data_IF_045517587709
#
_entry.id   IF_045517587709
#
_cell.length_a   1.000
_cell.length_b   1.000
_cell.length_c   1.000
_cell.angle_alpha   90.00
_cell.angle_beta   90.00
_cell.angle_gamma   90.00
#
_symmetry.space_group_name_H-M   'P 1'
#
loop_
_entity.id
_entity.type
_entity.pdbx_description
1 polymer ?
#
# COMPACT_ATOMS: atom_id res chain seq x y z
N UNK A 1 -3.04 -15.02 16.50
CA UNK A 1 -2.22 -15.66 16.94
C UNK A 1 -0.71 -14.83 17.54
N UNK A 2 -1.28 -14.03 18.08
CA UNK A 2 -0.03 -12.87 18.39
C UNK A 2 0.19 -13.60 19.81
N UNK A 3 -0.65 -13.99 20.63
CA UNK A 3 -0.96 -14.28 22.40
C UNK A 3 0.30 -15.22 22.85
N UNK A 4 1.40 -16.20 22.36
CA UNK A 4 1.86 -17.23 22.79
C UNK A 4 3.03 -16.58 23.07
N UNK A 5 3.62 -15.20 23.05
CA UNK A 5 5.28 -15.14 23.71
C UNK A 5 5.19 -14.60 25.03
N UNK A 6 3.96 -14.61 25.58
CA UNK A 6 4.40 -14.02 26.99
C UNK A 6 4.48 -15.35 28.40
N UNK A 7 5.73 -15.72 28.53
CA UNK A 7 6.09 -16.69 29.76
C UNK A 7 6.40 -17.62 30.19
N UNK A 8 7.36 -18.13 29.55
CA UNK A 8 8.40 -19.77 28.90
C UNK A 8 9.63 -19.69 30.01
N UNK A 9 9.40 -18.99 31.11
CA UNK A 9 10.44 -19.32 31.98
C UNK A 9 10.67 -21.08 31.75
N UNK A 10 11.90 -21.28 31.39
CA UNK A 10 12.35 -22.87 31.87
C UNK A 10 12.03 -24.01 31.01
N UNK A 11 11.35 -24.10 29.77
CA UNK A 11 11.37 -25.13 28.94
C UNK A 11 12.56 -25.23 27.77
N UNK A 12 13.11 -26.60 28.24
CA UNK A 12 14.29 -26.80 27.22
C UNK A 12 13.55 -26.36 25.63
N UNK A 13 14.03 -25.61 24.93
CA UNK A 13 13.62 -25.02 23.42
C UNK A 13 13.40 -26.42 22.96
N UNK A 14 13.18 -26.60 21.82
CA UNK A 14 13.26 -27.78 20.48
C UNK A 14 14.18 -27.08 19.76
N UNK A 15 14.51 -28.25 19.09
CA UNK A 15 15.60 -27.73 17.78
C UNK A 15 15.31 -26.91 16.75
N UNK A 16 13.88 -26.77 16.48
CA UNK A 16 13.42 -25.74 15.97
C UNK A 16 13.15 -24.28 16.32
N UNK A 17 12.61 -24.44 17.62
CA UNK A 17 12.59 -22.95 18.41
C UNK A 17 13.47 -22.66 18.28
N UNK A 18 14.74 -23.41 18.73
CA UNK A 18 16.20 -22.93 19.09
C UNK A 18 17.22 -22.36 17.70
N UNK A 19 16.68 -22.42 16.66
CA UNK A 19 16.87 -21.98 15.29
C UNK A 19 16.56 -20.87 14.80
N UNK A 20 15.12 -20.59 14.97
CA UNK A 20 13.85 -19.56 15.45
C UNK A 20 14.67 -18.86 16.02
N UNK A 21 15.33 -19.03 17.33
CA UNK A 21 16.01 -17.78 18.46
C UNK A 21 17.32 -17.62 17.74
N UNK A 22 17.88 -18.14 17.36
CA UNK A 22 19.70 -18.38 16.80
C UNK A 22 19.19 -17.05 15.38
N UNK A 23 18.77 -17.10 14.53
CA UNK A 23 17.99 -16.46 13.28
C UNK A 23 17.97 -15.48 13.71
N UNK A 24 16.98 -14.80 14.54
CA UNK A 24 16.33 -13.64 14.67
C UNK A 24 17.88 -12.90 15.38
N UNK A 25 18.24 -13.15 16.48
CA UNK A 25 19.39 -12.82 17.05
C UNK A 25 20.27 -12.44 16.02
N UNK A 26 20.85 -13.30 15.26
CA UNK A 26 21.87 -12.61 14.07
C UNK A 26 21.64 -11.86 12.87
N UNK A 27 19.86 -11.92 12.69
CA UNK A 27 20.11 -10.62 11.84
C UNK A 27 19.47 -9.44 12.85
N UNK A 28 18.92 -9.45 14.19
CA UNK A 28 18.78 -8.09 14.94
C UNK A 28 20.06 -7.53 15.11
N UNK A 29 21.22 -8.65 15.11
CA UNK A 29 22.67 -7.73 15.88
C UNK A 29 23.43 -6.96 13.70
N UNK A 30 23.16 -8.09 12.86
CA UNK A 30 23.13 -7.59 11.64
C UNK A 30 22.73 -5.94 11.33
N UNK A 31 21.55 -6.16 11.76
CA UNK A 31 20.28 -4.62 11.37
C UNK A 31 20.68 -3.80 12.40
N UNK A 32 21.15 -4.04 13.99
CA UNK A 32 21.78 -2.91 14.61
C UNK A 32 23.22 -3.00 14.28
N UNK A 33 23.58 -3.19 13.58
CA UNK A 33 25.23 -2.38 12.90
C UNK A 33 25.26 -1.90 11.93
N UNK A 34 24.04 -2.11 10.93
CA UNK A 34 24.28 -1.59 9.45
C UNK A 34 22.54 -0.34 8.99
N UNK A 35 21.74 -0.91 10.29
CA UNK A 35 20.39 0.11 9.98
C UNK A 35 20.51 1.31 11.29
N UNK A 36 20.86 1.14 12.16
CA UNK A 36 20.84 2.00 13.55
C UNK A 36 21.55 3.19 13.19
N UNK A 37 22.81 3.24 12.83
CA UNK A 37 22.64 4.92 12.07
C UNK A 37 22.44 5.27 11.38
N UNK A 38 21.11 4.78 10.55
CA UNK A 38 20.52 5.75 8.81
C UNK A 38 18.87 5.43 9.44
N UNK A 39 18.30 4.52 10.35
CA UNK A 39 16.85 4.36 10.45
C UNK A 39 16.70 5.07 12.12
N UNK A 40 15.58 5.56 12.21
CA UNK A 40 15.22 5.68 14.09
C UNK A 40 14.68 4.40 15.21
N UNK A 41 13.72 3.45 13.73
CA UNK A 41 13.42 2.29 13.96
C UNK A 41 13.26 1.04 12.32
N UNK A 42 13.39 -0.02 13.16
CA UNK A 42 13.09 -1.06 11.77
C UNK A 42 11.91 -2.85 12.58
N UNK A 43 11.07 -2.93 11.82
CA UNK A 43 10.34 -4.06 12.21
C UNK A 43 10.36 -4.86 11.56
N UNK A 44 10.79 -6.33 11.72
CA UNK A 44 10.96 -7.47 10.23
C UNK A 44 10.21 -8.37 10.79
N UNK A 45 9.79 -9.08 10.20
CA UNK A 45 9.35 -10.38 10.28
C UNK A 45 9.91 -11.54 8.50
N UNK A 46 10.24 -12.83 9.03
CA UNK A 46 10.33 -13.84 8.00
C UNK A 46 9.77 -14.70 8.20
N UNK A 47 8.96 -15.08 7.00
CA UNK A 47 8.20 -15.87 7.21
C UNK A 47 9.08 -17.07 6.27
N UNK A 48 8.67 -18.19 6.34
CA UNK A 48 9.11 -19.54 5.28
C UNK A 48 8.09 -21.31 5.51
N UNK A 49 7.77 -21.06 4.42
CA UNK A 49 6.70 -22.20 4.13
C UNK A 49 5.27 -21.67 5.36
N UNK A 50 5.03 -20.54 5.66
CA UNK A 50 4.16 -20.54 6.30
C UNK A 50 4.18 -19.82 7.33
N UNK A 51 5.15 -20.26 8.19
CA UNK A 51 5.67 -20.12 9.69
C UNK A 51 6.70 -18.61 9.61
N UNK A 52 6.39 -17.99 10.37
CA UNK A 52 7.00 -16.34 11.12
C UNK A 52 8.61 -17.33 11.58
N UNK A 53 9.61 -17.39 11.04
CA UNK A 53 10.88 -18.07 11.57
C UNK A 53 11.89 -17.36 12.36
N UNK A 54 11.42 -15.58 12.09
CA UNK A 54 12.27 -14.62 12.67
C UNK A 54 11.49 -13.45 12.69
N UNK A 55 11.35 -12.89 13.73
CA UNK A 55 10.80 -11.15 14.14
C UNK A 55 11.48 -10.77 15.22
N UNK A 56 11.45 -9.50 14.70
CA UNK A 56 12.08 -8.10 15.84
C UNK A 56 11.93 -6.93 15.68
N UNK A 57 11.60 -6.09 16.40
CA UNK A 57 11.82 -4.59 16.22
C UNK A 57 12.27 -3.78 17.02
N UNK A 58 13.68 -2.71 16.49
CA UNK A 58 14.73 -2.22 16.73
C UNK A 58 14.70 -0.81 16.80
N UNK A 59 15.09 -0.20 17.69
CA UNK A 59 15.13 1.68 17.78
C UNK A 59 13.86 1.60 18.67
N UNK A 60 13.54 3.00 18.32
CA UNK A 60 12.76 4.20 19.14
C UNK A 60 11.62 4.75 18.29
N UNK A 61 10.58 4.91 18.72
CA UNK A 61 9.40 5.64 18.24
C UNK A 61 9.93 7.35 17.66
N UNK A 62 10.74 7.60 17.90
CA UNK A 62 11.36 8.84 16.98
C UNK A 62 10.73 10.10 18.23
N UNK A 63 10.00 9.67 19.09
CA UNK A 63 9.70 11.07 20.03
C UNK A 63 10.97 11.59 20.84
N UNK A 64 10.86 12.99 21.80
CA UNK A 64 11.58 12.96 22.47
C UNK A 64 11.70 12.00 23.63
N UNK A 65 10.80 11.20 24.14
CA UNK A 65 10.89 10.11 25.28
C UNK A 65 12.00 8.85 24.38
N UNK A 66 12.28 8.90 23.09
CA UNK A 66 12.80 7.58 22.81
C UNK A 66 12.20 6.04 23.20
N UNK A 67 10.88 6.21 23.03
CA UNK A 67 10.88 4.57 23.98
C UNK A 67 10.77 3.41 22.69
N UNK A 68 11.03 2.63 23.36
CA UNK A 68 11.62 1.21 22.34
C UNK A 68 10.21 0.75 21.82
N UNK A 69 10.23 0.75 19.86
CA UNK A 69 9.44 -0.17 19.47
C UNK A 69 9.54 -1.20 19.92
N UNK A 70 8.11 -2.02 19.36
CA UNK A 70 7.95 -3.51 19.30
C UNK A 70 7.45 -3.94 18.57
N UNK A 71 6.49 -5.49 18.37
CA UNK A 71 6.01 -5.72 16.99
C UNK A 71 4.75 -5.21 17.03
N UNK A 72 4.21 -4.78 17.80
CA UNK A 72 2.72 -4.08 17.87
C UNK A 72 2.64 -2.49 17.52
N UNK A 73 3.98 -2.07 17.01
CA UNK A 73 3.84 -0.81 16.17
C UNK A 73 3.88 -0.72 14.58
N UNK A 74 2.96 -0.14 14.53
CA UNK A 74 2.71 0.21 12.56
C UNK A 74 3.56 1.23 12.52
N UNK A 75 3.75 0.74 11.16
CA UNK A 75 4.49 1.73 10.33
C UNK A 75 3.67 1.93 9.00
N UNK A 76 4.13 3.35 7.87
CA UNK A 76 3.46 3.76 7.28
C UNK A 76 4.43 3.01 5.64
N UNK A 77 3.24 2.09 5.77
CA UNK A 77 3.91 1.21 4.14
C UNK A 77 3.55 2.01 2.76
N UNK A 78 3.24 3.03 2.78
CA UNK A 78 3.86 3.58 1.42
C UNK A 78 3.27 3.22 0.48
N UNK A 79 3.86 2.81 -0.98
CA UNK A 79 3.56 2.56 -1.94
C UNK A 79 2.94 0.75 -2.18
N UNK A 80 3.45 -0.22 -0.87
CA UNK A 80 3.16 -1.68 -0.55
C UNK A 80 1.22 -1.07 -0.32
N UNK A 81 0.41 -0.09 -0.11
CA UNK A 81 -0.48 0.33 -0.49
C UNK A 81 -1.00 -0.61 -1.66
N UNK A 82 -0.42 -0.13 -2.70
CA UNK A 82 -1.00 -0.41 -4.31
C UNK A 82 -1.08 -2.01 -4.70
N UNK A 83 -0.09 -2.79 -3.74
CA UNK A 83 -0.68 -4.48 -3.81
C UNK A 83 -1.88 -4.14 -3.17
N UNK A 84 -2.76 -3.83 -1.89
CA UNK A 84 -4.03 -4.20 -2.17
C UNK A 84 -4.81 -3.31 -2.61
N UNK A 85 -4.56 -2.13 -3.54
CA UNK A 85 -5.28 -1.13 -4.30
C UNK A 85 -5.83 -2.86 -6.01
N UNK A 86 -4.56 -3.08 -5.82
CA UNK A 86 -4.45 -4.11 -7.12
C UNK A 86 -5.70 -5.21 -7.18
N UNK A 87 -5.27 -5.56 -5.59
CA UNK A 87 -5.95 -6.79 -4.96
C UNK A 87 -7.97 -6.59 -5.10
N UNK A 88 -7.80 -5.75 -4.77
CA UNK A 88 -8.86 -4.95 -4.27
C UNK A 88 -9.83 -5.13 -5.69
N UNK A 89 -9.37 -4.61 -6.81
CA UNK A 89 -9.39 -4.28 -8.51
C UNK A 89 -9.73 -5.39 -8.95
N UNK A 90 -8.61 -6.74 -8.28
CA UNK A 90 -8.92 -8.02 -8.81
C UNK A 90 -10.22 -8.23 -8.20
N UNK A 91 -10.72 -8.56 -7.45
CA UNK A 91 -11.85 -9.20 -6.66
C UNK A 91 -13.20 -8.39 -7.47
N UNK A 92 -12.86 -7.48 -7.47
CA UNK A 92 -14.15 -6.92 -8.13
C UNK A 92 -14.18 -7.51 -10.27
N UNK A 93 -13.14 -7.78 -10.37
CA UNK A 93 -13.26 -8.38 -11.75
C UNK A 93 -13.56 -9.69 -11.61
N UNK A 94 -12.67 -10.18 -11.04
CA UNK A 94 -13.08 -11.67 -10.31
C UNK A 94 -14.77 -11.70 -10.22
N UNK A 95 -15.63 -10.81 -9.74
CA UNK A 95 -17.16 -10.68 -9.75
C UNK A 95 -17.71 -10.24 -10.55
N UNK A 96 -16.94 -10.08 -12.01
CA UNK A 96 -17.69 -9.30 -13.49
C UNK A 96 -18.18 -7.84 -13.35
N UNK A 97 -17.82 -7.43 -12.36
CA UNK A 97 -17.97 -6.00 -12.23
C UNK A 97 -17.24 -4.93 -12.94
N UNK A 98 -15.61 -5.51 -13.14
CA UNK A 98 -14.95 -4.36 -13.08
C UNK A 98 -13.79 -5.50 -14.54
N UNK A 99 -13.65 -4.64 -16.00
CA UNK A 99 -13.11 -5.50 -16.86
C UNK A 99 -11.56 -4.73 -16.75
N UNK A 100 -10.57 -5.34 -17.02
CA UNK A 100 -9.41 -4.53 -17.30
C UNK A 100 -8.58 -3.57 -18.50
N UNK A 101 -9.44 -4.05 -19.48
CA UNK A 101 -9.08 -3.49 -20.87
C UNK A 101 -10.33 -2.38 -20.91
N UNK A 102 -11.30 -2.02 -19.81
CA UNK A 102 -12.55 -1.39 -20.16
C UNK A 102 -11.73 0.33 -19.52
N UNK A 103 -11.78 1.28 -20.48
CA UNK A 103 -11.28 2.85 -20.16
C UNK A 103 -11.73 2.98 -19.07
N UNK A 104 -11.08 3.18 -18.24
CA UNK A 104 -11.34 3.56 -16.64
C UNK A 104 -12.53 4.99 -16.32
N UNK A 105 -12.59 5.96 -17.79
CA UNK A 105 -13.50 7.12 -17.23
C UNK A 105 -14.68 6.39 -17.60
N UNK A 106 -15.23 5.36 -17.94
CA UNK A 106 -16.31 4.88 -18.27
C UNK A 106 -17.15 4.55 -16.59
N UNK A 107 -15.82 3.70 -15.76
CA UNK A 107 -16.12 3.64 -14.46
C UNK A 107 -16.41 4.99 -13.39
N UNK A 108 -15.86 6.01 -13.71
CA UNK A 108 -15.24 7.55 -13.42
C UNK A 108 -15.91 8.60 -14.40
N UNK A 109 -16.88 8.55 -14.31
CA UNK A 109 -17.70 10.01 -15.90
C UNK A 109 -17.24 11.10 -15.30
N UNK A 110 -16.39 11.68 -14.08
CA UNK A 110 -15.67 12.48 -13.52
C UNK A 110 -14.22 12.56 -13.36
N UNK A 111 -13.97 12.11 -14.17
CA UNK A 111 -12.10 12.01 -14.93
C UNK A 111 -12.46 12.09 -16.16
N UNK A 112 -11.81 13.50 -16.24
CA UNK A 112 -11.55 13.92 -17.79
C UNK A 112 -10.34 15.12 -17.64
N UNK A 113 -9.90 14.85 -19.04
CA UNK A 113 -8.10 15.66 -19.39
C UNK A 113 -8.49 16.69 -20.14
N UNK A 114 -7.71 17.28 -20.28
CA UNK A 114 -7.18 18.34 -21.48
C UNK A 114 -6.71 17.60 -23.19
N UNK A 115 -6.27 16.63 -22.62
CA UNK A 115 -5.73 15.38 -23.39
C UNK A 115 -6.80 14.55 -24.02
N UNK A 116 -7.40 14.36 -24.97
CA UNK A 116 -8.40 13.90 -25.45
C UNK A 116 -8.18 12.09 -25.35
N UNK A 117 -6.70 11.47 -25.81
CA UNK A 117 -6.29 10.21 -25.27
C UNK A 117 -6.32 9.74 -23.87
N UNK A 118 -6.96 10.24 -23.26
CA UNK A 118 -7.32 9.81 -21.67
C UNK A 118 -8.56 8.49 -21.82
N UNK A 119 -9.14 8.74 -22.67
CA UNK A 119 -10.50 7.93 -22.84
C UNK A 119 -9.55 6.63 -23.61
N UNK A 120 -8.43 6.82 -23.47
CA UNK A 120 -8.43 5.12 -23.88
C UNK A 120 -6.95 4.64 -22.55
N UNK A 121 -7.41 5.12 -21.72
CA UNK A 121 -6.51 4.87 -20.06
C UNK A 121 -7.78 3.78 -20.05
N UNK A 122 -7.21 2.60 -20.02
CA UNK A 122 -7.61 1.71 -19.07
C UNK A 122 -7.65 1.38 -17.88
N UNK A 123 -8.06 0.37 -17.74
CA UNK A 123 -7.84 -0.07 -15.63
C UNK A 123 -6.72 -0.62 -16.01
N UNK A 124 -6.32 -1.76 -16.50
CA UNK A 124 -5.05 -2.18 -16.63
C UNK A 124 -3.69 -1.21 -17.12
N UNK A 125 -3.62 -0.52 -17.51
CA UNK A 125 -2.93 0.94 -17.91
C UNK A 125 -2.88 1.58 -16.48
N UNK A 126 -3.36 1.88 -15.11
CA UNK A 126 -3.58 1.79 -14.23
C UNK A 126 -2.52 1.63 -13.32
N UNK A 127 -2.88 0.23 -13.03
CA UNK A 127 -2.22 -0.80 -12.77
C UNK A 127 -0.83 -1.45 -12.88
N UNK A 128 -0.63 -1.24 -14.11
CA UNK A 128 0.53 -1.38 -14.45
C UNK A 128 1.39 0.00 -14.56
N UNK A 129 1.03 1.06 -14.65
CA UNK A 129 2.00 2.03 -14.66
C UNK A 129 2.09 2.59 -15.68
N UNK A 130 1.16 1.93 -17.35
CA UNK A 130 1.41 2.58 -18.14
C UNK A 130 0.53 3.60 -18.42
N UNK A 131 -0.17 4.23 -18.25
CA UNK A 131 -1.33 5.15 -18.19
C UNK A 131 -1.59 6.33 -19.32
N UNK A 132 0.42 7.54 -19.36
CA UNK A 132 0.89 8.41 -19.59
C UNK A 132 0.30 9.36 -18.70
N UNK A 133 -0.19 9.25 -18.04
CA UNK A 133 -0.62 10.41 -16.41
C UNK A 133 0.41 10.94 -16.40
N UNK A 134 0.65 12.44 -16.20
CA UNK A 134 1.56 13.17 -15.86
C UNK A 134 2.33 12.78 -14.94
N UNK A 135 1.70 12.49 -13.52
CA UNK A 135 2.45 12.03 -12.59
C UNK A 135 2.26 13.02 -11.08
N UNK A 136 1.80 12.68 -9.62
CA UNK A 136 1.11 13.29 -8.61
C UNK A 136 2.56 14.64 -8.58
N UNK A 137 1.55 15.90 -8.69
CA UNK A 137 2.53 17.35 -8.37
C UNK A 137 1.74 17.54 -6.94
N UNK A 138 2.68 17.05 -5.80
CA UNK A 138 2.34 17.33 -4.33
C UNK A 138 2.19 18.52 -3.96
N UNK A 139 2.74 19.72 -4.90
CA UNK A 139 2.17 21.29 -4.54
C UNK A 139 0.77 21.55 -4.47
N UNK A 140 0.33 20.53 -4.88
CA UNK A 140 -1.25 21.08 -5.90
C UNK A 140 -2.26 19.87 -4.78
N UNK A 141 -1.53 19.66 -3.60
CA UNK A 141 -2.37 18.97 -2.99
C UNK A 141 -2.34 18.93 -1.74
N UNK A 142 -3.61 19.73 -1.16
CA UNK A 142 -3.66 19.97 0.94
C UNK A 142 -2.72 18.49 1.45
N UNK A 143 -2.21 18.95 2.25
CA UNK A 143 -0.98 17.18 3.15
C UNK A 143 -1.93 17.05 4.83
N UNK A 144 -3.33 17.79 4.16
CA UNK A 144 -4.51 17.79 5.77
C UNK A 144 -5.39 16.72 5.83
N UNK A 145 -5.43 15.86 4.59
CA UNK A 145 -6.24 14.38 4.84
C UNK A 145 -5.47 13.13 5.14
N UNK A 146 -4.87 13.37 6.31
CA UNK A 146 -4.40 11.99 6.60
C UNK A 146 -4.82 11.38 7.87
N UNK A 147 -5.84 10.89 7.33
CA UNK A 147 -6.65 9.82 8.62
C UNK A 147 -7.92 9.80 9.03
N UNK A 148 -8.74 10.24 8.22
CA UNK A 148 -10.43 9.96 7.94
C UNK A 148 -10.91 9.16 6.85
N UNK A 149 -11.80 8.61 7.30
CA UNK A 149 -12.31 7.37 6.32
C UNK A 149 -12.92 8.34 5.25
N UNK A 150 -13.05 9.42 4.85
CA UNK A 150 -13.97 9.55 3.20
C UNK A 150 -12.85 10.77 2.71
N UNK A 151 -12.46 10.12 1.54
CA UNK A 151 -11.47 10.01 0.81
C UNK A 151 -11.85 11.47 -0.65
N UNK A 152 -13.40 11.68 -0.59
CA UNK A 152 -14.23 12.57 -1.19
C UNK A 152 -13.37 13.56 -1.63
N UNK A 153 -12.71 14.41 -0.65
CA UNK A 153 -12.36 15.92 -1.28
C UNK A 153 -11.00 15.84 -1.69
N UNK A 154 -10.38 14.68 -1.22
CA UNK A 154 -8.85 14.68 -2.15
C UNK A 154 -9.20 13.75 -3.38
N UNK A 155 -10.45 12.86 -3.69
CA UNK A 155 -10.62 12.54 -4.93
C UNK A 155 -10.90 13.84 -5.98
N UNK A 156 -11.84 14.84 -5.27
CA UNK A 156 -12.33 16.26 -6.21
C UNK A 156 -11.16 16.76 -6.30
N UNK A 157 -10.14 17.30 -5.50
CA UNK A 157 -8.76 17.51 -5.67
C UNK A 157 -8.34 16.98 -6.83
N UNK A 158 -7.54 15.67 -6.81
CA UNK A 158 -7.13 14.82 -7.98
C UNK A 158 -8.01 14.74 -9.86
N UNK A 159 -8.82 14.44 -9.70
CA UNK A 159 -9.64 15.00 -10.84
C UNK A 159 -9.51 16.55 -11.03
N UNK A 160 -10.12 17.43 -10.68
CA UNK A 160 -9.47 19.04 -10.56
C UNK A 160 -8.02 19.08 -11.19
N UNK A 161 -7.07 18.58 -10.86
CA UNK A 161 -6.34 18.67 -10.81
C UNK A 161 -5.73 17.75 -12.75
N UNK A 162 -6.22 16.92 -12.76
CA UNK A 162 -5.85 15.98 -13.81
C UNK A 162 -6.97 16.31 -14.95
N UNK A 163 -8.42 17.32 -14.79
CA UNK A 163 -8.51 18.09 -15.70
C UNK A 163 -7.79 19.28 -16.45
N UNK A 164 -6.92 19.42 -15.79
CA UNK A 164 -6.06 20.53 -16.58
C UNK A 164 -5.25 20.22 -17.10
N UNK A 165 -4.60 18.92 -17.18
CA UNK A 165 -2.91 18.28 -17.48
C UNK A 165 -3.41 17.58 -18.97
N UNK A 166 -2.28 17.23 -19.69
CA UNK A 166 -2.07 16.31 -21.01
C UNK A 166 -1.41 15.06 -20.41
N UNK A 167 -1.71 14.38 -21.42
CA UNK A 167 -0.74 12.70 -21.21
C UNK A 167 0.69 13.39 -21.15
N UNK A 168 1.63 12.21 -20.93
CA UNK A 168 3.31 12.44 -21.54
C UNK A 168 3.39 11.17 -22.18
N UNK A 169 3.00 10.58 -22.58
CA UNK A 169 2.73 9.37 -23.27
C UNK A 169 1.31 9.05 -23.83
N UNK A 170 1.36 7.95 -24.80
CA UNK A 170 0.49 6.96 -25.09
C UNK A 170 0.26 6.21 -24.49
N UNK A 171 -0.93 5.70 -23.70
CA UNK A 171 -1.28 4.89 -22.53
C UNK A 171 -1.23 3.89 -23.65
N UNK A 172 -0.24 3.00 -22.28
CA UNK A 172 0.24 1.66 -23.07
C UNK A 172 1.59 1.74 -23.84
N UNK A 173 2.39 2.89 -24.07
CA UNK A 173 3.24 2.95 -25.16
C UNK A 173 4.39 2.78 -24.12
N UNK A 174 4.99 2.87 -22.84
CA UNK A 174 5.11 2.58 -21.55
C UNK A 174 5.29 2.80 -20.29
N UNK A 175 6.03 1.67 -19.60
CA UNK A 175 5.58 1.86 -17.88
C UNK A 175 6.34 3.02 -17.14
N UNK A 176 5.41 4.17 -16.70
CA UNK A 176 6.43 5.06 -15.80
C UNK A 176 5.59 4.94 -14.62
N UNK A 177 5.87 5.07 -13.77
CA UNK A 177 5.24 5.04 -12.58
C UNK A 177 4.87 6.17 -12.01
N UNK A 178 3.16 6.09 -11.47
CA UNK A 178 2.26 6.64 -11.34
C UNK A 178 1.73 6.46 -10.15
N UNK A 179 1.70 7.54 -9.80
CA UNK A 179 0.80 7.20 -8.57
C UNK A 179 -0.73 7.92 -8.77
N UNK A 180 -1.30 8.76 -9.71
CA UNK A 180 -1.97 8.99 -10.37
C UNK A 180 -3.40 8.04 -10.57
N UNK A 181 -3.13 7.24 -11.64
CA UNK A 181 -3.52 6.01 -12.05
C UNK A 181 -3.69 4.60 -10.72
N UNK A 182 -2.96 4.80 -9.30
CA UNK A 182 -3.65 4.35 -8.52
C UNK A 182 -4.53 4.68 -7.69
N UNK A 183 -4.19 6.26 -7.50
CA UNK A 183 -5.71 6.82 -7.57
C UNK A 183 -6.63 6.63 -8.04
N UNK A 184 -6.78 6.54 -9.34
CA UNK A 184 -8.24 6.10 -9.90
C UNK A 184 -8.83 5.24 -9.87
N UNK A 185 -7.88 3.80 -9.43
CA UNK A 185 -8.05 2.95 -9.51
C UNK A 185 -8.79 2.43 -7.99
N UNK A 186 -8.40 3.24 -7.18
CA UNK A 186 -9.10 3.39 -5.38
C UNK A 186 -10.45 3.73 -5.75
N UNK A 187 -10.27 4.85 -6.59
CA UNK A 187 -11.75 5.67 -6.85
C UNK A 187 -12.46 4.75 -7.70
N UNK A 188 -12.06 4.04 -8.52
CA UNK A 188 -12.49 3.38 -9.51
C UNK A 188 -13.45 1.87 -8.45
N UNK A 189 -12.67 1.60 -6.93
CA UNK A 189 -12.85 0.23 -6.25
C UNK A 189 -13.93 0.90 -5.13
N UNK A 190 -14.34 2.38 -5.12
CA UNK A 190 -14.94 2.77 -4.23
C UNK A 190 -16.14 3.14 -5.04
N UNK A 191 -16.12 3.64 -6.15
CA UNK A 191 -17.73 3.80 -7.08
C UNK A 191 -18.28 2.21 -7.25
N UNK A 192 -16.98 1.18 -7.81
CA UNK A 192 -17.81 0.12 -8.20
C UNK A 192 -18.77 -0.56 -7.16
N UNK A 193 -18.19 -0.56 -5.95
CA UNK A 193 -18.23 -1.56 -4.63
C UNK A 193 -19.66 -0.40 -4.15
N UNK A 194 -19.77 0.59 -3.99
CA UNK A 194 -20.60 1.43 -2.99
C UNK A 194 -19.89 1.19 -1.68
N UNK A 195 -18.11 1.13 -1.52
CA UNK A 195 -17.66 1.01 0.00
C UNK A 195 -16.55 2.43 -0.70
N UNK A 196 -16.25 2.75 0.86
CA UNK A 196 -14.93 3.48 0.65
C UNK A 196 -13.86 2.54 0.97
N UNK A 197 -12.61 2.58 0.30
CA UNK A 197 -11.59 1.67 -0.24
C UNK A 197 -11.19 1.13 1.08
N UNK A 198 -10.61 1.56 1.71
CA UNK A 198 -10.41 1.05 3.04
C UNK A 198 -11.59 -0.09 3.87
N UNK A 199 -12.61 0.37 4.19
CA UNK A 199 -13.66 -0.91 4.30
C UNK A 199 -14.11 -1.78 3.49
N UNK A 200 -13.73 -1.93 2.46
CA UNK A 200 -13.69 -2.79 1.19
C UNK A 200 -12.54 -3.85 1.35
N UNK A 201 -11.27 -2.98 1.50
CA UNK A 201 -10.09 -3.72 1.76
C UNK A 201 -9.96 -4.47 3.09
N UNK A 202 -10.60 -3.85 4.17
CA UNK A 202 -10.83 -4.82 5.68
C UNK A 202 -11.63 -5.96 5.54
N UNK A 203 -12.73 -5.60 4.72
CA UNK A 203 -13.45 -6.91 4.53
C UNK A 203 -13.34 -7.58 3.55
N UNK A 204 -12.74 -7.37 2.34
CA UNK A 204 -12.28 -8.24 1.64
C UNK A 204 -11.00 -8.77 1.24
N UNK A 205 -10.01 -8.37 1.99
CA UNK A 205 -8.76 -8.81 1.49
C UNK A 205 -7.68 -8.93 3.22
N UNK A 206 -8.13 -8.36 4.62
CA UNK A 206 -7.64 -8.40 5.10
C UNK A 206 -8.16 -9.08 6.67
N UNK A 207 -9.61 -9.33 6.37
CA UNK A 207 -10.44 -9.87 7.48
C UNK A 207 -10.91 -11.58 7.14
N UNK A 208 -10.48 -11.72 5.82
CA UNK A 208 -11.15 -13.38 5.58
C UNK A 208 -10.54 -14.64 5.99
#
# INVERSE_FOLDING_TARGET
LFYLWKDKTAKKLTKKERIHVDMTKKLSDVLRLNLAPKATSVSYAIMIDGEIVAADALGHDGTKEKNPVTLNHTYNVCSISKIFCTVAVMKLVEQGKVNLDTPICEYLPQFTMLDPRYRQITVRHCLNHASGLPGTQWKHFSATHVGEADNEEYYQEVYNYLSKCHLKANPGEYSTYCNDGFTLAEMLVAKVSGMNFGAFCEKYITEP
#
